data_IF_378640669043
#
_entry.id   IF_378640669043
#
_cell.length_a   1.000
_cell.length_b   1.000
_cell.length_c   1.000
_cell.angle_alpha   90.00
_cell.angle_beta   90.00
_cell.angle_gamma   90.00
#
_symmetry.space_group_name_H-M   'P 1'
#
loop_
_entity.id
_entity.type
_entity.pdbx_description
1 polymer ?
#
# COMPACT_ATOMS: atom_id res chain seq x y z
N UNK A 1 8.65 10.15 13.20
CA UNK A 1 8.62 11.67 12.54
C UNK A 1 7.16 11.55 12.00
N UNK A 2 5.97 12.30 11.73
CA UNK A 2 5.00 12.45 11.47
C UNK A 2 4.69 13.42 10.72
N UNK A 3 4.57 12.57 9.37
CA UNK A 3 4.21 13.50 7.99
C UNK A 3 2.85 13.30 7.76
N UNK A 4 2.31 13.55 8.63
CA UNK A 4 0.75 12.60 8.44
C UNK A 4 -0.52 14.19 7.80
N UNK A 5 -0.47 14.56 7.15
CA UNK A 5 -1.33 15.43 6.79
C UNK A 5 -1.49 16.65 5.72
N UNK A 6 0.07 16.81 5.18
CA UNK A 6 -0.23 17.62 4.07
C UNK A 6 -0.80 17.38 2.77
N UNK A 7 -1.86 17.27 2.60
CA UNK A 7 -2.71 16.66 1.76
C UNK A 7 -2.73 16.63 0.42
N UNK A 8 -1.53 15.81 0.22
CA UNK A 8 -1.78 14.65 -0.53
C UNK A 8 -2.61 13.85 -0.90
N UNK A 9 -2.89 13.72 -1.83
CA UNK A 9 -4.11 12.48 -2.60
C UNK A 9 -4.14 11.06 -2.35
N UNK A 10 -4.09 10.42 -0.90
CA UNK A 10 -3.87 9.17 -1.17
C UNK A 10 -4.51 8.39 -2.27
N UNK A 11 -4.08 7.05 -1.97
CA UNK A 11 -5.00 5.88 -2.58
C UNK A 11 -5.49 5.34 -1.15
N UNK A 12 -6.42 3.81 -1.58
CA UNK A 12 -6.88 3.48 -0.11
C UNK A 12 -6.18 2.59 0.50
N UNK A 13 -5.01 2.03 -0.58
CA UNK A 13 -4.22 1.30 0.06
C UNK A 13 -2.61 2.38 1.21
N UNK A 14 -2.66 3.29 0.27
CA UNK A 14 -1.70 4.86 1.06
C UNK A 14 -2.46 4.92 2.32
N UNK A 15 -3.59 5.34 2.41
CA UNK A 15 -4.70 5.32 3.60
C UNK A 15 -4.32 4.37 4.64
N UNK A 16 -4.41 3.36 4.58
CA UNK A 16 -4.32 1.93 5.25
C UNK A 16 -3.04 2.11 5.57
N UNK A 17 -1.99 1.94 4.85
CA UNK A 17 -0.49 2.12 5.47
C UNK A 17 -0.39 2.95 6.75
N UNK A 18 -0.87 4.43 5.96
CA UNK A 18 -0.74 5.13 7.09
C UNK A 18 -1.65 5.14 8.41
N UNK A 19 -2.77 4.80 8.44
CA UNK A 19 -3.36 4.34 9.45
C UNK A 19 -2.71 3.05 10.64
N UNK A 20 -2.08 2.33 9.47
CA UNK A 20 -1.80 1.11 10.60
C UNK A 20 0.03 1.35 10.63
N UNK A 21 0.57 2.61 10.41
CA UNK A 21 1.65 3.06 11.52
C UNK A 21 2.67 2.21 10.15
N UNK A 22 2.72 1.24 9.13
CA UNK A 22 3.84 1.09 8.32
C UNK A 22 4.43 1.60 6.77
N UNK A 23 5.27 1.72 6.80
CA UNK A 23 5.93 2.37 5.57
C UNK A 23 6.03 1.72 4.66
N UNK A 24 5.90 2.26 3.45
CA UNK A 24 6.01 1.96 1.88
C UNK A 24 7.30 1.01 1.69
N UNK A 25 8.20 1.41 2.34
CA UNK A 25 9.41 0.72 2.51
C UNK A 25 9.70 -0.90 3.44
N UNK A 26 8.69 -0.50 4.02
CA UNK A 26 8.39 -1.71 4.76
C UNK A 26 7.81 -2.86 4.33
N UNK A 27 6.75 -2.65 3.55
CA UNK A 27 6.27 -3.18 3.06
C UNK A 27 6.88 -3.55 1.14
N UNK A 28 7.78 -2.67 0.74
CA UNK A 28 8.35 -3.00 0.17
C UNK A 28 9.52 -4.35 0.13
N UNK A 29 10.11 -4.17 1.43
CA UNK A 29 11.25 -4.83 1.57
C UNK A 29 10.25 -6.58 1.66
N UNK A 30 9.34 -6.22 2.60
CA UNK A 30 8.99 -7.57 3.05
C UNK A 30 8.32 -8.36 1.55
N UNK A 31 7.45 -7.70 0.95
CA UNK A 31 6.37 -8.11 -0.39
C UNK A 31 7.52 -8.35 -1.75
N UNK A 32 8.28 -8.19 -1.74
CA UNK A 32 9.81 -7.85 -2.73
C UNK A 32 9.20 -7.21 -3.91
N UNK A 33 8.77 -6.36 -3.85
CA UNK A 33 7.96 -5.45 -5.07
C UNK A 33 8.57 -3.88 -4.80
N UNK A 34 8.89 -3.32 -5.91
CA UNK A 34 9.84 -2.40 -5.86
C UNK A 34 8.97 -1.00 -5.36
N UNK A 35 9.91 -0.17 -3.79
CA UNK A 35 9.14 0.63 -3.49
C UNK A 35 8.64 1.90 -4.38
N UNK A 36 8.93 2.25 -5.59
CA UNK A 36 8.07 3.00 -6.57
C UNK A 36 6.89 2.36 -7.38
N UNK A 37 6.97 1.02 -7.41
CA UNK A 37 5.38 0.59 -7.44
C UNK A 37 4.96 0.70 -6.68
N UNK A 38 5.02 0.48 -5.20
CA UNK A 38 3.87 0.81 -4.06
C UNK A 38 3.91 2.11 -3.70
N UNK A 39 4.72 3.16 -3.73
CA UNK A 39 4.61 4.42 -4.04
C UNK A 39 3.57 5.16 -4.84
N UNK A 40 2.91 4.35 -6.10
CA UNK A 40 2.69 4.60 -7.48
C UNK A 40 1.00 4.00 -7.08
N UNK A 41 1.24 3.00 -6.15
CA UNK A 41 -0.23 2.28 -5.82
C UNK A 41 -0.79 3.31 -4.65
N UNK A 42 0.07 3.92 -3.83
CA UNK A 42 -0.09 4.59 -2.45
C UNK A 42 -0.65 6.10 -3.10
N UNK A 43 -0.41 6.30 -4.12
CA UNK A 43 -0.94 7.92 -4.53
C UNK A 43 -2.01 8.03 -5.43
N UNK A 44 -3.33 8.38 -4.91
CA UNK A 44 -4.82 8.43 -4.86
C UNK A 44 -4.82 9.50 -6.38
N UNK A 45 -3.60 10.21 -6.94
CA UNK A 45 -3.73 10.38 -8.27
C UNK A 45 -3.93 9.99 -8.94
N UNK A 46 -3.28 8.71 -9.27
CA UNK A 46 -2.67 7.32 -10.45
C UNK A 46 -3.85 6.57 -10.05
N UNK A 47 -4.01 6.41 -11.25
CA UNK A 47 -4.97 5.46 -12.18
C UNK A 47 -4.85 4.07 -12.42
N UNK A 48 -3.39 3.80 -11.66
CA UNK A 48 -2.97 2.75 -12.15
C UNK A 48 -2.98 1.36 -11.75
N UNK A 49 -3.95 0.74 -12.31
CA UNK A 49 -4.25 -0.91 -11.57
C UNK A 49 -3.32 -1.89 -11.74
N UNK A 50 -3.19 -2.64 -10.48
CA UNK A 50 -1.58 -3.21 -10.31
C UNK A 50 -2.32 -4.65 -11.16
N UNK A 51 -1.23 -5.36 -11.28
CA UNK A 51 -1.43 -6.94 -11.52
C UNK A 51 -1.53 -7.88 -10.62
N UNK A 52 -2.76 -8.67 -11.06
CA UNK A 52 -2.91 -9.31 -9.53
C UNK A 52 -2.23 -9.90 -8.58
N UNK A 53 -1.03 -10.50 -9.73
CA UNK A 53 -0.29 -11.43 -8.76
C UNK A 53 0.74 -10.82 -8.02
N UNK A 54 0.72 -9.02 -8.30
CA UNK A 54 1.82 -8.80 -7.64
C UNK A 54 1.25 -7.74 -6.61
N UNK A 55 -0.55 -7.87 -6.36
CA UNK A 55 -0.93 -6.91 -5.62
C UNK A 55 -1.27 -8.20 -4.73
N UNK A 56 -1.18 -9.17 -5.02
CA UNK A 56 -1.12 -10.78 -4.15
C UNK A 56 0.14 -11.10 -3.13
N UNK A 57 1.29 -10.46 -3.29
CA UNK A 57 2.29 -10.37 -3.14
C UNK A 57 2.21 -9.16 -1.73
N UNK A 58 1.61 -8.29 -2.07
CA UNK A 58 1.36 -6.43 -1.39
C UNK A 58 0.43 -6.89 -0.20
N UNK A 59 -0.70 -7.70 -0.64
CA UNK A 59 -1.69 -8.49 0.25
C UNK A 59 -0.84 -9.26 1.55
N UNK A 60 -0.03 -10.06 1.31
CA UNK A 60 0.63 -10.91 2.15
C UNK A 60 1.45 -10.30 2.78
N UNK A 61 1.97 -9.39 2.49
CA UNK A 61 3.23 -8.71 3.30
C UNK A 61 2.29 -7.65 4.25
N UNK A 62 1.15 -7.05 3.44
CA UNK A 62 0.49 -6.47 4.77
C UNK A 62 -0.52 -7.03 6.29
N UNK A 63 -1.09 -8.27 5.70
CA UNK A 63 -1.18 -9.48 6.63
C UNK A 63 -0.21 -9.75 7.20
N UNK A 64 1.34 -9.91 7.41
CA UNK A 64 2.54 -10.30 7.69
C UNK A 64 2.99 -9.02 8.73
N UNK A 65 2.61 -8.00 8.58
CA UNK A 65 3.00 -6.98 8.99
C UNK A 65 2.01 -6.23 10.12
N UNK A 66 1.09 -6.39 9.42
CA UNK A 66 -0.01 -5.46 9.97
C UNK A 66 -1.30 -6.77 11.06
N UNK A 67 -0.94 -8.10 10.81
CA UNK A 67 -2.11 -9.47 11.56
C UNK A 67 -3.47 -9.05 10.31
N UNK A 68 -3.95 -7.95 9.81
CA UNK A 68 -4.89 -7.49 9.32
C UNK A 68 -5.06 -8.11 7.68
N UNK A 69 -5.72 -9.09 7.35
CA UNK A 69 -6.08 -9.77 6.03
C UNK A 69 -6.96 -8.44 5.23
N UNK A 70 -6.47 -7.98 3.81
CA UNK A 70 -6.95 -7.12 3.00
C UNK A 70 -7.33 -8.27 1.43
N UNK A 71 -8.12 -7.60 1.08
CA UNK A 71 -8.58 -8.65 -0.57
C UNK A 71 -8.02 -7.26 -1.47
N UNK A 72 -8.18 -7.74 -2.61
CA UNK A 72 -7.80 -6.44 -3.59
C UNK A 72 -8.94 -5.29 -3.81
N UNK A 73 -9.89 -5.95 -3.85
CA UNK A 73 -10.80 -4.91 -3.74
C UNK A 73 -11.05 -3.73 -3.03
N UNK A 74 -10.44 -4.21 -1.37
CA UNK A 74 -10.42 -3.08 -0.21
C UNK A 74 -9.43 -1.90 -1.01
N UNK A 75 -8.12 -2.33 -1.95
CA UNK A 75 -7.66 -1.21 -2.27
C UNK A 75 -7.93 -0.91 -4.13
N UNK A 76 -8.35 -1.65 -4.83
CA UNK A 76 -8.29 -1.49 -6.03
C UNK A 76 -9.63 -1.46 -6.62
N UNK A 77 -10.53 -1.20 -6.15
CA UNK A 77 -12.05 -1.72 -6.91
C UNK A 77 -12.47 -0.41 -7.90
#
# INVERSE_FOLDING_TARGET
>A
MAWFGLGKNRSALGRFLDTSGITQQEVSKKSGVPHSTISEWCDGSKRTRPIRRTALKVLRAIKELTGEAKEYEDFWA
#
